data_IF_032768209416
#
_entry.id   IF_032768209416
#
_cell.length_a   1.000
_cell.length_b   1.000
_cell.length_c   1.000
_cell.angle_alpha   90.00
_cell.angle_beta   90.00
_cell.angle_gamma   90.00
#
_symmetry.space_group_name_H-M   'P 1'
#
loop_
_entity.id
_entity.type
_entity.pdbx_description
1 polymer ?
#
# COMPACT_ATOMS: atom_id res chain seq x y z
N UNK A 1 -1.32 -17.61 -0.76
CA UNK A 1 -0.78 -17.54 -1.64
C UNK A 1 -0.04 -16.43 -1.18
N UNK A 2 0.03 -15.59 0.31
CA UNK A 2 1.43 -14.76 0.40
C UNK A 2 3.34 -15.76 0.54
N UNK A 3 3.01 -16.87 0.92
CA UNK A 3 3.86 -17.46 1.15
C UNK A 3 4.62 -17.73 -0.70
N UNK A 4 3.99 -17.57 -1.22
CA UNK A 4 3.94 -18.07 -3.18
C UNK A 4 4.47 -16.56 -3.51
N UNK A 5 4.16 -15.31 -3.19
CA UNK A 5 4.36 -14.56 -3.42
C UNK A 5 5.86 -13.76 -3.01
N UNK A 6 6.30 -14.10 -1.75
CA UNK A 6 6.82 -13.62 -1.03
C UNK A 6 7.76 -14.65 -0.63
N UNK A 7 9.04 -14.72 -1.38
CA UNK A 7 9.81 -15.93 -1.36
C UNK A 7 10.89 -15.36 0.04
N UNK A 8 11.50 -16.69 0.12
CA UNK A 8 12.68 -16.59 1.77
C UNK A 8 13.68 -15.25 0.66
N UNK A 9 14.62 -14.73 1.77
CA UNK A 9 15.23 -13.68 2.06
C UNK A 9 14.94 -12.42 1.36
N UNK A 10 13.62 -12.23 1.18
CA UNK A 10 12.90 -10.91 0.87
C UNK A 10 13.38 -10.31 2.27
N UNK A 11 13.96 -8.79 2.37
CA UNK A 11 14.09 -7.93 3.49
C UNK A 11 12.80 -6.90 3.84
N UNK A 12 11.99 -6.82 2.57
CA UNK A 12 10.97 -5.81 2.64
C UNK A 12 10.44 -5.79 1.64
N UNK A 13 8.63 -5.53 1.97
CA UNK A 13 7.60 -6.11 1.32
C UNK A 13 6.74 -4.51 1.45
N UNK A 14 6.06 -4.34 0.32
CA UNK A 14 5.37 -3.02 0.11
C UNK A 14 4.00 -3.39 -0.40
N UNK A 15 2.93 -3.34 0.87
CA UNK A 15 1.64 -3.79 1.01
C UNK A 15 0.61 -2.95 0.38
N UNK A 16 0.82 -3.21 -0.56
CA UNK A 16 -0.69 -2.25 -1.24
C UNK A 16 -1.89 -2.89 -2.32
N UNK A 17 -2.98 -3.16 -0.91
CA UNK A 17 -3.73 -3.68 -1.41
C UNK A 17 -5.26 -3.35 -0.45
N UNK A 18 -6.69 -3.82 -0.71
CA UNK A 18 -7.61 -3.52 -0.69
C UNK A 18 -8.55 -2.40 -1.63
N UNK A 19 -7.62 -1.88 -3.09
CA UNK A 19 -8.77 -1.70 -3.75
C UNK A 19 -9.94 -2.57 -4.38
N UNK A 20 -9.55 -3.78 -4.54
CA UNK A 20 -10.49 -4.80 -5.26
C UNK A 20 -11.62 -4.83 -4.50
N UNK A 21 -11.33 -5.05 -2.67
CA UNK A 21 -12.48 -5.02 -1.97
C UNK A 21 -13.54 -4.06 -2.28
N UNK A 22 -12.22 -2.87 -1.75
CA UNK A 22 -13.84 -1.60 -1.92
C UNK A 22 -14.30 -1.58 -3.19
N UNK A 23 -13.87 -1.96 -4.52
CA UNK A 23 -14.12 -1.90 -5.90
C UNK A 23 -15.69 -2.86 -5.95
N UNK A 24 -15.53 -3.96 -4.75
CA UNK A 24 -16.60 -4.96 -5.11
C UNK A 24 -17.78 -4.44 -3.60
N UNK A 25 -17.37 -3.86 -2.84
CA UNK A 25 -18.26 -3.01 -1.99
C UNK A 25 -18.27 -4.01 -0.87
N UNK A 26 -17.16 -5.26 -0.77
CA UNK A 26 -16.59 -5.90 0.44
C UNK A 26 -16.83 -5.02 1.86
N UNK A 27 -17.71 -5.62 2.96
CA UNK A 27 -17.21 -5.09 4.26
C UNK A 27 -16.08 -4.41 4.35
N UNK A 28 -16.02 -3.22 4.83
CA UNK A 28 -14.26 -2.39 5.43
C UNK A 28 -13.04 -3.78 6.24
N UNK A 29 -14.55 -4.58 7.33
CA UNK A 29 -13.78 -5.05 8.57
C UNK A 29 -13.08 -6.35 7.86
N UNK A 30 -13.62 -6.74 6.65
CA UNK A 30 -12.96 -8.07 5.80
C UNK A 30 -11.70 -7.77 5.25
N UNK A 31 -11.70 -6.64 4.51
CA UNK A 31 -10.17 -5.93 4.03
C UNK A 31 -9.53 -5.75 5.26
N UNK A 32 -9.46 -5.28 6.46
CA UNK A 32 -8.66 -5.03 7.59
C UNK A 32 -8.37 -6.11 8.07
N UNK A 33 -9.12 -7.31 8.54
CA UNK A 33 -8.76 -8.41 8.72
C UNK A 33 -7.95 -9.34 7.94
N UNK A 34 -7.86 -8.75 6.52
CA UNK A 34 -6.98 -9.64 5.25
C UNK A 34 -5.81 -8.91 5.48
N UNK A 35 -5.95 -7.89 5.42
CA UNK A 35 -3.85 -7.14 5.44
C UNK A 35 -3.93 -7.38 6.86
N UNK A 36 -4.24 -7.38 7.91
CA UNK A 36 -3.86 -7.80 9.93
C UNK A 36 -3.08 -8.98 9.41
N UNK A 37 -3.87 -9.99 9.08
CA UNK A 37 -3.43 -11.23 8.81
C UNK A 37 -1.92 -11.45 7.44
N UNK A 38 -1.81 -10.57 6.79
CA UNK A 38 -0.76 -10.21 5.89
C UNK A 38 0.44 -9.86 7.01
N UNK A 39 0.16 -8.67 7.53
CA UNK A 39 0.95 -7.79 8.37
C UNK A 39 1.43 -8.95 9.59
N UNK A 40 0.87 -9.67 10.36
CA UNK A 40 1.46 -11.08 11.30
C UNK A 40 2.07 -11.74 10.01
N UNK A 41 1.65 -12.46 9.56
CA UNK A 41 2.81 -13.06 8.77
C UNK A 41 4.23 -12.68 8.19
N UNK A 42 4.27 -11.31 7.76
CA UNK A 42 5.44 -11.04 7.69
C UNK A 42 6.14 -10.46 8.14
N UNK A 43 5.66 -10.27 9.65
CA UNK A 43 6.60 -10.18 10.96
C UNK A 43 6.93 -11.18 11.55
N UNK A 44 5.84 -12.19 11.50
CA UNK A 44 6.41 -13.48 11.39
C UNK A 44 7.68 -14.10 11.03
N UNK A 45 7.45 -13.49 9.98
CA UNK A 45 8.77 -13.93 8.86
C UNK A 45 10.11 -12.84 9.56
N UNK A 46 10.28 -11.94 9.88
CA UNK A 46 10.87 -10.90 10.27
C UNK A 46 11.21 -9.48 8.85
N UNK A 47 10.18 -10.36 8.17
CA UNK A 47 10.35 -8.89 6.70
C UNK A 47 9.64 -7.71 7.02
N UNK A 48 10.18 -6.16 6.80
CA UNK A 48 9.80 -5.41 7.06
C UNK A 48 8.39 -4.99 6.01
N UNK A 49 7.98 -4.18 6.65
CA UNK A 49 6.92 -3.91 5.79
C UNK A 49 6.63 -1.91 5.19
N UNK A 50 6.30 -1.79 4.37
CA UNK A 50 5.41 -0.32 4.07
C UNK A 50 4.33 -0.78 3.47
N UNK A 51 3.12 0.12 4.20
CA UNK A 51 2.04 0.17 3.86
C UNK A 51 1.75 1.30 2.89
N UNK A 52 1.14 1.16 2.06
CA UNK A 52 0.29 1.98 1.06
C UNK A 52 -1.09 1.79 1.16
N UNK A 53 -1.48 3.18 1.15
CA UNK A 53 -3.11 3.52 1.81
C UNK A 53 -3.84 3.50 0.39
N UNK A 54 -5.00 3.34 0.51
CA UNK A 54 -6.06 3.38 -0.14
C UNK A 54 -7.29 3.96 0.32
N UNK A 55 -7.81 5.09 -0.98
CA UNK A 55 -9.97 5.43 -0.56
C UNK A 55 -10.31 4.66 -1.20
N UNK A 56 -11.59 5.00 -0.87
CA UNK A 56 -12.47 4.46 -1.50
C UNK A 56 -13.26 5.08 -2.47
N UNK A 57 -14.09 4.73 -3.42
CA UNK A 57 -14.69 5.73 -4.77
C UNK A 57 -15.74 6.09 -4.04
N UNK A 58 -16.55 7.35 -4.70
CA UNK A 58 -17.27 8.11 -3.98
C UNK A 58 -18.77 7.35 -4.08
N UNK A 59 -19.07 6.07 -4.72
CA UNK A 59 -20.07 5.35 -5.02
C UNK A 59 -21.28 4.63 -3.72
N UNK A 60 -20.28 4.03 -2.46
CA UNK A 60 -20.68 3.47 -1.26
C UNK A 60 -20.99 4.29 -0.05
N UNK A 61 -21.36 6.06 -0.81
CA UNK A 61 -21.91 6.35 0.76
C UNK A 61 -20.25 7.04 1.68
N UNK A 62 -20.69 8.19 2.07
CA UNK A 62 -19.67 8.38 3.39
C UNK A 62 -19.27 7.48 4.73
N UNK A 63 -20.37 6.79 4.99
CA UNK A 63 -20.08 5.95 6.03
C UNK A 63 -19.00 4.56 5.90
N UNK A 64 -19.03 4.10 4.68
CA UNK A 64 -17.99 3.43 4.09
C UNK A 64 -16.68 3.84 3.82
N UNK A 65 -16.88 4.98 3.35
CA UNK A 65 -15.67 5.53 3.01
C UNK A 65 -14.89 5.86 4.42
N UNK A 66 -15.79 6.06 5.25
CA UNK A 66 -14.98 6.57 6.69
C UNK A 66 -14.45 5.15 6.97
N UNK A 67 -14.73 4.42 7.36
CA UNK A 67 -14.52 2.79 7.83
C UNK A 67 -13.07 2.02 6.91
N UNK A 68 -13.21 2.50 5.48
CA UNK A 68 -12.43 2.41 4.56
C UNK A 68 -11.15 2.62 4.71
N UNK A 69 -11.44 3.62 4.14
CA UNK A 69 -9.68 4.61 5.23
C UNK A 69 -9.59 4.82 6.45
N UNK A 70 -10.41 4.24 7.68
CA UNK A 70 -9.62 4.13 8.48
C UNK A 70 -8.63 3.23 9.49
N UNK A 71 -9.12 2.01 8.10
CA UNK A 71 -8.24 0.93 8.18
C UNK A 71 -6.82 0.77 8.23
N UNK A 72 -6.22 1.88 6.78
CA UNK A 72 -4.95 2.22 6.59
C UNK A 72 -4.22 2.45 7.62
N UNK A 73 -4.48 3.51 8.51
CA UNK A 73 -3.65 4.54 9.73
C UNK A 73 -3.91 3.70 10.94
N UNK A 74 -5.22 2.86 11.02
CA UNK A 74 -5.01 1.85 12.49
C UNK A 74 -4.27 0.83 12.18
N UNK A 75 -4.38 -0.07 10.77
CA UNK A 75 -3.48 -0.87 10.90
C UNK A 75 -1.50 -0.37 10.92
N UNK A 76 -1.28 0.35 10.33
CA UNK A 76 -0.48 1.22 10.57
C UNK A 76 0.62 1.33 11.73
N UNK A 77 -0.28 2.18 12.53
CA UNK A 77 0.29 2.17 13.92
C UNK A 77 0.36 0.79 14.63
N UNK A 78 -1.21 0.08 14.91
CA UNK A 78 -1.04 -1.62 14.97
C UNK A 78 0.49 -1.96 14.81
N UNK A 79 1.15 -2.01 13.55
CA UNK A 79 1.64 -3.35 13.34
C UNK A 79 2.94 -1.94 13.08
N UNK A 80 3.08 -1.04 14.06
CA UNK A 80 4.66 0.13 13.55
C UNK A 80 5.44 -0.28 12.31
N UNK A 81 4.47 0.19 11.13
CA UNK A 81 4.59 0.00 9.44
C UNK A 81 4.37 1.10 8.98
N UNK A 82 6.05 1.62 8.33
CA UNK A 82 5.84 2.97 7.91
C UNK A 82 4.92 3.10 7.14
N UNK A 83 4.00 4.04 6.57
CA UNK A 83 2.55 4.27 6.15
C UNK A 83 2.60 5.28 4.89
N UNK A 84 2.03 5.32 3.85
CA UNK A 84 1.90 6.33 2.80
C UNK A 84 0.41 6.71 2.49
N UNK A 85 -0.11 7.17 2.97
CA UNK A 85 -1.40 7.80 3.14
C UNK A 85 -2.28 7.20 1.68
N UNK A 86 -1.85 7.36 0.80
CA UNK A 86 -2.80 7.05 -0.07
C UNK A 86 -1.92 6.85 -1.51
N UNK A 87 -1.43 5.52 -2.22
CA UNK A 87 -0.62 5.20 -3.14
C UNK A 87 -0.88 5.98 -4.77
N UNK A 88 -2.40 5.99 -5.09
CA UNK A 88 -2.93 6.96 -5.99
C UNK A 88 -3.51 8.58 -5.90
N UNK A 89 -2.49 9.03 -5.07
CA UNK A 89 -2.59 10.25 -4.33
C UNK A 89 -2.24 11.43 -5.94
N UNK A 90 -3.45 12.16 -7.10
CA UNK A 90 -3.01 13.34 -7.50
C UNK A 90 -3.41 12.24 -9.32
N UNK A 91 -3.42 11.02 -9.08
CA UNK A 91 -3.65 10.27 -10.34
C UNK A 91 -5.41 9.30 -10.14
N UNK A 92 -6.10 9.12 -9.22
CA UNK A 92 -7.27 8.49 -9.22
C UNK A 92 -8.57 9.61 -9.47
N UNK A 93 -8.73 9.21 -10.28
CA UNK A 93 -9.90 10.45 -11.08
C UNK A 93 -9.49 11.30 -12.04
N UNK A 94 -8.44 11.36 -12.63
CA UNK A 94 -7.87 11.75 -13.53
C UNK A 94 -7.73 11.43 -14.70
N UNK A 95 -8.58 11.77 -15.81
CA UNK A 95 -8.47 10.89 -17.60
C UNK A 95 -7.03 11.47 -18.01
N UNK A 96 -6.53 12.28 -17.80
CA UNK A 96 -5.00 12.28 -18.47
C UNK A 96 -4.17 11.18 -17.80
N UNK A 97 -4.22 11.26 -16.65
CA UNK A 97 -2.74 10.13 -16.12
C UNK A 97 -4.21 8.17 -15.67
N UNK A 98 -5.05 8.40 -16.25
CA UNK A 98 -5.32 6.93 -16.24
C UNK A 98 -5.56 6.42 -17.82
N UNK A 99 -5.60 5.02 -18.02
CA UNK A 99 -6.22 4.12 -18.89
C UNK A 99 -7.85 4.76 -19.67
N UNK A 100 -7.95 4.07 -20.60
CA UNK A 100 -9.83 4.34 -20.69
C UNK A 100 -10.84 4.12 -20.24
N UNK A 101 -10.44 3.23 -19.13
CA UNK A 101 -10.93 2.51 -17.85
C UNK A 101 -11.52 3.76 -16.73
N UNK A 102 -10.55 4.56 -16.59
CA UNK A 102 -10.32 6.01 -15.70
C UNK A 102 -10.08 5.15 -14.40
N UNK A 103 -9.41 3.97 -14.18
CA UNK A 103 -9.16 3.38 -12.84
C UNK A 103 -7.55 2.89 -12.62
N UNK A 104 -7.01 2.37 -14.07
CA UNK A 104 -6.08 1.88 -13.70
C UNK A 104 -4.43 3.32 -14.12
N UNK A 105 -3.48 3.43 -13.41
CA UNK A 105 -3.15 4.97 -14.33
C UNK A 105 -2.24 3.94 -15.41
N UNK A 106 -1.95 4.92 -16.70
CA UNK A 106 -1.19 5.28 -17.70
C UNK A 106 0.12 5.87 -17.20
N UNK A 107 0.89 5.82 -18.27
CA UNK A 107 2.10 5.93 -18.23
C UNK A 107 2.77 7.21 -16.94
N UNK A 108 1.87 8.51 -17.60
CA UNK A 108 1.89 9.75 -17.15
C UNK A 108 1.45 9.70 -15.28
N UNK A 109 0.61 8.89 -15.29
CA UNK A 109 0.05 8.30 -14.26
C UNK A 109 0.74 7.63 -13.40
N UNK A 110 2.11 6.35 -13.83
CA UNK A 110 2.85 5.91 -13.10
C UNK A 110 4.13 7.26 -12.77
N UNK A 111 4.07 7.38 -13.54
CA UNK A 111 5.43 8.64 -13.43
C UNK A 111 4.92 9.51 -11.93
N UNK A 112 3.66 9.94 -11.78
CA UNK A 112 3.32 10.53 -10.75
C UNK A 112 3.01 10.01 -9.74
N UNK A 113 2.74 8.29 -9.89
CA UNK A 113 2.66 7.88 -8.54
C UNK A 113 4.41 7.84 -8.15
N UNK A 114 5.23 7.67 -8.80
CA UNK A 114 6.65 7.25 -8.41
C UNK A 114 7.21 8.75 -7.85
N UNK A 115 7.18 9.97 -8.75
CA UNK A 115 7.33 10.95 -8.40
C UNK A 115 7.23 11.33 -6.91
N UNK A 116 6.09 10.72 -6.27
CA UNK A 116 5.07 11.08 -4.57
C UNK A 116 6.07 9.75 -3.82
N UNK A 117 6.07 8.82 -4.63
CA UNK A 117 5.92 7.58 -3.28
C UNK A 117 7.73 7.18 -3.09
N UNK A 118 8.49 7.26 -4.14
CA UNK A 118 9.50 6.80 -4.21
C UNK A 118 10.66 7.52 -3.10
N UNK A 119 10.67 9.13 -3.10
CA UNK A 119 11.29 9.62 -2.03
C UNK A 119 10.58 8.85 -0.47
N UNK A 120 9.87 8.79 -0.13
CA UNK A 120 9.42 8.37 0.67
C UNK A 120 10.09 6.51 1.02
N UNK A 121 9.72 5.95 0.30
CA UNK A 121 10.55 4.56 0.13
C UNK A 121 12.12 4.91 0.23
N UNK A 122 12.60 5.77 -0.42
CA UNK A 122 14.05 5.68 -0.10
C UNK A 122 14.80 6.11 1.04
N UNK A 123 13.77 6.82 2.16
CA UNK A 123 14.32 7.38 3.44
C UNK A 123 14.00 5.93 4.05
N UNK A 124 12.97 5.48 3.84
CA UNK A 124 12.82 3.97 4.87
C UNK A 124 13.99 2.83 4.63
N UNK A 125 14.50 2.69 3.17
CA UNK A 125 15.51 2.53 2.55
C UNK A 125 17.07 2.65 3.39
N UNK A 126 17.18 3.90 3.26
CA UNK A 126 18.46 4.42 3.66
C UNK A 126 18.42 4.25 5.10
N UNK A 127 17.10 4.30 5.65
CA UNK A 127 17.65 4.41 7.54
C UNK A 127 17.41 2.74 7.96
N UNK A 128 16.81 1.36 6.80
CA UNK A 128 17.08 0.45 7.09
C UNK A 128 18.27 -0.45 6.90
N UNK A 129 18.51 -0.24 5.35
CA UNK A 129 19.73 -0.68 5.09
C UNK A 129 21.11 -0.52 4.62
N UNK A 130 20.85 1.59 4.82
CA UNK A 130 22.11 2.35 4.27
C UNK A 130 23.45 1.78 4.98
N UNK A 131 23.68 1.05 6.07
CA UNK A 131 24.93 0.14 6.27
C UNK A 131 25.10 -1.05 5.71
N UNK A 132 24.10 -1.92 5.36
CA UNK A 132 24.38 -2.76 4.36
C UNK A 132 25.22 -2.57 3.33
N UNK A 133 24.78 -1.56 2.68
CA UNK A 133 25.07 -1.52 1.24
C UNK A 133 26.25 -1.01 1.02
N UNK A 134 26.94 -0.86 2.17
CA UNK A 134 28.45 0.00 2.38
C UNK A 134 29.46 -1.58 2.59
N UNK A 135 29.21 -1.99 3.14
CA UNK A 135 29.93 -3.00 3.16
C UNK A 135 30.06 -4.28 2.07
N UNK A 136 29.41 -4.14 1.14
CA UNK A 136 29.16 -4.95 -0.14
C UNK A 136 29.92 -4.60 -1.27
N UNK A 137 30.60 -3.85 -1.04
CA UNK A 137 32.19 -3.33 -1.96
C UNK A 137 33.30 -4.14 -1.19
#
# INVERSE_FOLDING_TARGET
RLDWSVPEGTDLVILELGANDMLRGAPPADAARALSQILERLQARKIAVVLAGMRSIGNWGDAYRAEFEAIYPDIARRYDAPFYPFFLEGVAGDHALTQQDGMHPNKAGVEKIVAGFAPFLEKILTARFGARAQTAK
#
